data_IF_602599135344
#
_entry.id   IF_602599135344
#
_cell.length_a   1.000
_cell.length_b   1.000
_cell.length_c   1.000
_cell.angle_alpha   90.00
_cell.angle_beta   90.00
_cell.angle_gamma   90.00
#
_symmetry.space_group_name_H-M   'P 1'
#
loop_
_entity.id
_entity.type
_entity.pdbx_description
1 polymer ?
#
# COMPACT_ATOMS: atom_id res chain seq x y z
N UNK A 1 74.84 -10.19 17.85
CA UNK A 1 75.43 -9.41 16.89
C UNK A 1 73.76 -9.96 15.62
N UNK A 2 73.26 -8.99 15.48
CA UNK A 2 71.38 -9.61 14.97
C UNK A 2 71.27 -8.24 14.15
N UNK A 3 71.14 -8.66 12.48
CA UNK A 3 70.38 -7.83 11.56
C UNK A 3 69.44 -7.31 11.39
N UNK A 4 68.61 -6.40 11.44
CA UNK A 4 67.38 -5.97 11.57
C UNK A 4 67.00 -5.65 10.13
N UNK A 5 66.06 -6.81 9.57
CA UNK A 5 65.62 -6.67 8.15
C UNK A 5 63.95 -4.93 8.49
N UNK A 6 64.51 -4.49 7.50
CA UNK A 6 63.00 -3.43 7.31
C UNK A 6 61.87 -3.70 6.57
N UNK A 7 60.49 -3.85 6.63
CA UNK A 7 59.36 -4.77 5.49
C UNK A 7 59.28 -3.23 5.79
N UNK A 8 58.93 -2.57 4.35
CA UNK A 8 58.36 -1.54 4.13
C UNK A 8 57.04 -2.11 3.53
N UNK A 9 55.95 -1.55 3.91
CA UNK A 9 54.51 -1.53 4.11
C UNK A 9 54.17 -0.84 2.83
N UNK A 10 53.66 -0.89 1.58
CA UNK A 10 53.28 -0.66 0.52
C UNK A 10 51.35 -0.45 0.36
N UNK A 11 51.24 1.03 1.42
CA UNK A 11 49.77 0.87 1.68
C UNK A 11 48.68 1.13 -0.11
N UNK A 12 48.27 1.27 -0.25
CA UNK A 12 47.41 1.19 -1.48
C UNK A 12 46.40 2.13 -1.13
N UNK A 13 46.22 3.29 -1.35
CA UNK A 13 45.18 4.05 -1.26
C UNK A 13 43.93 4.16 -1.77
N UNK A 14 43.06 3.26 -1.60
CA UNK A 14 41.64 3.38 -2.32
C UNK A 14 40.87 4.48 -1.79
N UNK A 15 40.99 5.37 -3.22
CA UNK A 15 40.13 6.65 -3.45
C UNK A 15 38.77 5.85 -3.46
N UNK A 16 38.13 6.36 -2.37
CA UNK A 16 36.51 5.94 -2.57
C UNK A 16 36.09 7.53 -3.20
N UNK A 17 35.55 7.26 -4.67
CA UNK A 17 34.86 8.11 -5.43
C UNK A 17 33.53 8.09 -5.07
N UNK A 18 33.15 8.87 -4.00
CA UNK A 18 31.69 9.37 -3.80
C UNK A 18 31.02 10.59 -5.19
N UNK A 19 30.38 9.44 -5.72
CA UNK A 19 30.44 10.24 -6.78
C UNK A 19 28.06 10.40 -6.27
N UNK A 20 28.01 11.91 -5.65
CA UNK A 20 26.70 12.64 -5.70
C UNK A 20 26.00 12.71 -6.59
N UNK A 21 25.41 12.11 -7.08
CA UNK A 21 24.30 11.55 -8.24
C UNK A 21 23.00 12.55 -6.64
N UNK A 22 22.76 13.67 -7.25
CA UNK A 22 21.50 14.46 -7.36
C UNK A 22 20.60 14.10 -8.49
N UNK A 23 19.80 12.77 -8.03
CA UNK A 23 18.73 12.72 -8.85
C UNK A 23 17.18 12.93 -8.23
N UNK A 24 16.54 13.23 -8.89
CA UNK A 24 14.73 13.77 -8.51
C UNK A 24 14.85 12.62 -7.95
N UNK A 25 13.81 12.41 -6.84
CA UNK A 25 13.27 11.51 -5.64
C UNK A 25 13.17 10.41 -6.11
N UNK A 26 13.33 9.51 -6.16
CA UNK A 26 12.84 8.27 -6.82
C UNK A 26 13.62 7.31 -5.57
N UNK A 27 12.80 6.84 -4.28
CA UNK A 27 13.71 5.92 -3.35
C UNK A 27 14.32 5.03 -3.97
N UNK A 28 15.35 4.85 -3.84
CA UNK A 28 16.41 3.31 -4.75
C UNK A 28 15.82 2.01 -3.70
N UNK A 29 14.78 1.59 -3.61
CA UNK A 29 14.71 0.25 -3.10
C UNK A 29 15.65 -0.88 -3.04
N UNK A 30 16.32 -1.54 -2.22
CA UNK A 30 17.70 -3.22 -2.38
C UNK A 30 16.60 -4.29 -1.82
N UNK A 31 15.97 -4.42 -2.69
CA UNK A 31 15.18 -5.78 -2.54
C UNK A 31 15.85 -6.71 -1.81
N UNK A 32 15.78 -7.92 -1.14
CA UNK A 32 16.10 -8.77 -0.77
C UNK A 32 16.31 -9.83 -2.37
N UNK A 33 17.51 -10.43 -2.64
CA UNK A 33 17.76 -11.34 -4.07
C UNK A 33 18.29 -12.86 -3.00
N UNK A 34 17.59 -13.87 -3.90
CA UNK A 34 18.09 -15.23 -4.01
C UNK A 34 19.49 -15.30 -4.47
N UNK A 35 19.69 -16.87 -4.09
CA UNK A 35 21.79 -16.63 -4.80
C UNK A 35 21.53 -16.40 -5.80
N UNK A 36 20.65 -16.71 -7.28
CA UNK A 36 21.00 -16.16 -8.36
C UNK A 36 20.60 -14.87 -9.05
N UNK A 37 20.59 -14.03 -7.63
CA UNK A 37 19.74 -12.81 -8.26
C UNK A 37 18.47 -12.60 -8.44
N UNK A 38 17.68 -13.31 -8.05
CA UNK A 38 16.35 -13.10 -8.45
C UNK A 38 15.58 -12.43 -6.96
N UNK A 39 14.61 -11.21 -7.22
CA UNK A 39 14.13 -10.77 -6.23
C UNK A 39 13.29 -11.53 -5.43
N UNK A 40 13.23 -11.67 -4.10
CA UNK A 40 12.64 -12.58 -3.18
C UNK A 40 11.20 -11.96 -3.15
N UNK A 41 10.20 -13.35 -3.47
CA UNK A 41 8.92 -13.17 -3.56
C UNK A 41 8.31 -14.19 -2.66
N UNK A 42 6.79 -13.91 -2.54
CA UNK A 42 6.16 -15.32 -1.28
C UNK A 42 6.40 -14.71 -0.03
N UNK A 43 6.11 -16.36 0.47
CA UNK A 43 6.58 -15.53 1.94
C UNK A 43 7.82 -15.92 2.65
N UNK A 44 8.19 -14.69 3.13
CA UNK A 44 9.27 -14.10 3.96
C UNK A 44 9.13 -14.62 5.29
N UNK A 45 9.61 -15.22 6.16
CA UNK A 45 9.11 -15.83 7.35
C UNK A 45 10.69 -15.35 8.00
N UNK A 46 10.19 -14.91 9.99
CA UNK A 46 11.51 -14.69 10.62
C UNK A 46 12.10 -13.61 10.84
N UNK A 47 12.16 -12.67 9.84
CA UNK A 47 12.73 -11.65 9.63
C UNK A 47 12.67 -11.00 11.54
N UNK A 48 14.29 -10.37 11.08
CA UNK A 48 13.90 -9.64 12.54
C UNK A 48 14.69 -8.21 12.43
N UNK A 49 13.90 -7.30 12.80
CA UNK A 49 13.94 -5.93 12.62
C UNK A 49 15.41 -5.34 14.02
N UNK A 50 16.53 -4.57 12.91
CA UNK A 50 18.10 -4.66 13.54
C UNK A 50 17.73 -3.93 14.92
N UNK A 51 16.94 -3.14 15.29
CA UNK A 51 17.38 -1.44 16.30
C UNK A 51 15.86 -2.15 17.15
N UNK A 52 15.32 -2.93 17.05
CA UNK A 52 14.45 -3.31 18.15
C UNK A 52 14.10 -4.89 17.84
N UNK A 53 14.58 -5.65 17.08
CA UNK A 53 15.20 -6.96 17.10
C UNK A 53 13.48 -7.53 17.50
N UNK A 54 12.65 -7.14 16.52
CA UNK A 54 10.99 -7.60 16.54
C UNK A 54 11.31 -8.48 15.57
N UNK A 55 10.41 -9.44 15.28
CA UNK A 55 9.93 -10.97 14.56
C UNK A 55 9.04 -10.02 13.50
N UNK A 56 9.26 -10.00 12.58
CA UNK A 56 8.13 -10.18 11.41
C UNK A 56 8.00 -11.04 10.49
N UNK A 57 6.89 -11.37 9.73
CA UNK A 57 6.77 -12.04 8.57
C UNK A 57 6.06 -11.24 7.56
N UNK A 58 6.40 -11.62 5.92
CA UNK A 58 6.04 -10.91 4.80
C UNK A 58 5.80 -11.95 3.99
N UNK A 59 4.63 -11.59 3.40
CA UNK A 59 3.96 -11.57 2.24
C UNK A 59 4.71 -10.65 1.01
N UNK A 60 5.53 -10.91 -0.20
CA UNK A 60 5.35 -9.85 -1.66
C UNK A 60 4.87 -10.94 -3.38
N UNK A 61 4.33 -10.29 -3.41
CA UNK A 61 3.33 -10.50 -4.64
C UNK A 61 4.05 -11.94 -5.48
N UNK A 62 3.51 -12.43 -6.07
CA UNK A 62 4.45 -13.57 -6.73
C UNK A 62 4.89 -12.94 -8.44
N UNK A 63 4.65 -11.81 -8.58
CA UNK A 63 3.99 -11.20 -9.67
C UNK A 63 4.88 -9.51 -9.47
N UNK A 64 5.71 -9.24 -8.33
CA UNK A 64 5.94 -8.10 -7.48
C UNK A 64 7.24 -8.26 -8.93
N UNK A 65 6.79 -6.45 -8.95
CA UNK A 65 7.49 -5.65 -10.13
C UNK A 65 8.24 -4.06 -9.24
N UNK A 66 9.89 -4.14 -9.43
CA UNK A 66 10.01 -2.95 -8.40
C UNK A 66 9.76 -1.15 -9.08
N UNK A 67 9.12 -1.26 -9.85
CA UNK A 67 8.82 -0.32 -10.81
C UNK A 67 7.35 0.29 -10.66
N UNK A 68 6.85 -0.81 -10.11
CA UNK A 68 5.17 -0.09 -9.52
C UNK A 68 5.60 -0.13 -8.01
N UNK A 69 4.66 0.82 -7.12
CA UNK A 69 4.57 0.67 -6.09
C UNK A 69 3.38 -0.13 -5.46
N UNK A 70 3.42 -0.77 -4.25
CA UNK A 70 2.67 -1.17 -3.93
C UNK A 70 1.91 -1.03 -2.19
N UNK A 71 0.55 -1.08 -2.22
CA UNK A 71 -0.01 -0.67 -0.63
C UNK A 71 0.76 -1.84 0.23
N UNK A 72 1.14 -1.32 1.51
CA UNK A 72 1.12 -2.05 2.12
C UNK A 72 0.24 -2.35 3.23
N UNK A 73 -0.05 -3.63 3.81
CA UNK A 73 -0.87 -3.92 4.82
C UNK A 73 -0.11 -4.03 5.93
N UNK A 74 -0.07 -3.66 7.06
CA UNK A 74 0.69 -4.00 8.33
C UNK A 74 -0.68 -4.67 9.34
N UNK A 75 -0.78 -6.03 9.71
CA UNK A 75 -1.56 -6.69 10.07
C UNK A 75 -1.43 -7.13 11.38
N UNK A 76 -2.18 -7.29 12.41
CA UNK A 76 -1.48 -7.87 13.79
C UNK A 76 -2.59 -8.71 14.34
N UNK A 77 -2.19 -10.04 14.46
CA UNK A 77 -2.62 -11.34 15.19
C UNK A 77 -3.83 -11.13 16.00
N UNK A 78 -4.34 -11.75 16.50
CA UNK A 78 -5.38 -12.28 17.53
C UNK A 78 -4.44 -12.24 18.86
N UNK A 79 -5.44 -12.42 19.82
CA UNK A 79 -5.02 -13.05 20.94
C UNK A 79 -4.16 -14.69 21.07
N UNK A 80 -2.71 -14.40 21.65
CA UNK A 80 -2.13 -16.08 21.67
C UNK A 80 -3.04 -17.33 23.20
N UNK A 81 -3.06 -18.10 22.70
CA UNK A 81 -2.35 -19.21 21.62
C UNK A 81 -3.31 -19.26 20.05
N UNK A 82 -4.74 -18.38 20.16
CA UNK A 82 -5.89 -18.78 19.04
C UNK A 82 -5.29 -18.24 17.51
N UNK A 83 -4.09 -17.41 17.58
CA UNK A 83 -4.05 -16.51 16.57
C UNK A 83 -1.92 -16.03 16.70
N UNK A 84 -1.59 -16.46 15.41
CA UNK A 84 0.03 -15.70 15.58
C UNK A 84 -0.20 -14.69 14.37
N UNK A 85 1.09 -14.25 14.22
CA UNK A 85 1.74 -13.32 13.03
C UNK A 85 2.00 -13.91 11.61
N UNK A 86 2.82 -15.10 11.94
CA UNK A 86 2.64 -16.65 10.75
C UNK A 86 1.55 -16.23 10.37
N UNK A 87 0.27 -16.56 10.89
CA UNK A 87 -0.65 -17.32 10.64
C UNK A 87 -1.60 -16.12 10.10
N UNK A 88 -1.97 -15.03 10.45
CA UNK A 88 -2.07 -13.74 10.15
C UNK A 88 -1.63 -13.46 8.49
N UNK A 89 -0.50 -13.57 8.47
CA UNK A 89 0.68 -13.18 7.04
C UNK A 89 -0.32 -14.39 6.01
N UNK A 90 -0.45 -15.42 6.23
CA UNK A 90 -0.81 -16.87 5.69
C UNK A 90 -2.50 -16.17 5.18
N UNK A 91 -2.86 -15.66 5.77
CA UNK A 91 -4.48 -15.23 5.39
C UNK A 91 -4.87 -14.20 4.43
N UNK A 92 -3.64 -13.53 4.72
CA UNK A 92 -3.48 -12.34 3.38
C UNK A 92 -3.32 -12.76 2.09
N UNK A 93 -2.59 -14.06 2.15
CA UNK A 93 -2.06 -14.69 0.67
C UNK A 93 -3.24 -14.11 -0.23
N UNK A 94 -4.12 -14.58 -0.13
CA UNK A 94 -5.31 -14.53 -1.45
C UNK A 94 -5.36 -13.18 -2.05
N UNK A 95 -5.47 -12.77 -1.18
CA UNK A 95 -5.50 -11.21 -1.15
C UNK A 95 -4.51 -10.37 -1.51
N UNK A 96 -3.39 -10.87 -1.41
CA UNK A 96 -2.26 -10.08 -1.63
C UNK A 96 -1.87 -10.33 -3.24
N UNK A 97 -2.07 -11.72 -3.08
CA UNK A 97 -1.87 -12.23 -4.82
C UNK A 97 -2.61 -11.38 -5.32
N UNK A 98 -4.18 -11.44 -5.68
CA UNK A 98 -5.78 -11.03 -6.00
C UNK A 98 -5.40 -9.16 -6.39
N UNK A 99 -4.48 -8.96 -5.41
CA UNK A 99 -4.79 -7.05 -5.29
C UNK A 99 -3.15 -6.67 -5.95
N UNK A 100 -2.26 -7.37 -5.76
CA UNK A 100 -1.20 -6.83 -5.72
C UNK A 100 -0.44 -5.84 -4.27
N UNK A 101 -1.02 -6.88 -3.13
CA UNK A 101 -0.39 -6.18 -1.89
C UNK A 101 0.80 -6.50 -1.49
N UNK A 102 1.42 -5.95 -0.69
CA UNK A 102 2.16 -6.48 0.00
C UNK A 102 2.03 -6.23 1.48
N UNK A 103 2.39 -7.47 2.36
CA UNK A 103 1.71 -7.96 3.42
C UNK A 103 2.88 -8.20 4.33
N UNK A 104 2.70 -7.34 5.71
CA UNK A 104 3.38 -7.47 6.97
C UNK A 104 3.16 -7.51 8.02
N UNK A 105 3.86 -8.45 8.94
CA UNK A 105 2.92 -9.13 9.95
C UNK A 105 4.20 -8.83 11.42
N UNK A 106 4.11 -8.16 11.85
CA UNK A 106 4.31 -8.36 13.11
C UNK A 106 4.26 -9.15 14.23
N UNK A 107 5.16 -9.53 14.85
CA UNK A 107 4.35 -10.24 16.35
C UNK A 107 4.52 -9.41 17.19
N UNK A 108 3.00 -8.41 17.74
CA UNK A 108 2.50 -7.92 18.08
C UNK A 108 2.53 -8.40 20.23
N UNK A 109 3.54 -8.00 21.01
CA UNK A 109 3.14 -8.40 22.16
C UNK A 109 1.79 -7.76 22.62
N UNK A 110 1.13 -6.87 22.42
CA UNK A 110 0.04 -6.23 22.79
C UNK A 110 -1.44 -6.76 22.54
N UNK A 111 -1.12 -8.05 21.48
CA UNK A 111 -2.18 -8.70 20.37
C UNK A 111 -3.10 -9.46 21.58
N UNK A 112 -3.78 -8.82 22.19
CA UNK A 112 -4.59 -9.54 23.42
C UNK A 112 -5.48 -8.91 23.56
N UNK A 113 -7.06 -9.93 23.19
CA UNK A 113 -8.21 -9.59 24.32
C UNK A 113 -8.45 -9.34 25.84
N UNK A 114 -7.06 -9.96 26.58
CA UNK A 114 -7.06 -9.46 27.78
C UNK A 114 -6.13 -8.48 28.46
N UNK A 115 -5.47 -7.43 26.88
CA UNK A 115 -4.57 -6.35 27.44
C UNK A 115 -5.44 -5.09 28.32
N UNK A 116 -4.68 -4.75 29.42
CA UNK A 116 -4.97 -3.54 30.59
C UNK A 116 -4.97 -2.55 29.76
N UNK A 117 -5.50 -1.43 29.35
CA UNK A 117 -5.06 -0.05 28.72
C UNK A 117 -5.65 0.77 30.03
N UNK A 118 -4.44 1.54 30.67
CA UNK A 118 -4.45 2.14 31.87
C UNK A 118 -5.06 3.77 31.32
N UNK A 119 -6.04 4.47 31.79
CA UNK A 119 -6.42 5.81 31.34
C UNK A 119 -5.55 6.61 30.98
N UNK A 120 -4.28 7.32 32.12
CA UNK A 120 -3.12 7.73 32.52
C UNK A 120 -2.21 7.76 31.19
N UNK A 121 -2.18 6.34 31.06
CA UNK A 121 -0.39 6.10 30.12
C UNK A 121 -0.50 4.66 29.48
N UNK A 122 -0.33 5.10 28.23
CA UNK A 122 -0.08 3.90 27.30
C UNK A 122 0.30 2.37 27.73
N UNK A 123 -0.15 1.63 27.68
CA UNK A 123 0.61 0.18 28.22
C UNK A 123 1.72 -0.12 27.87
N UNK A 124 2.55 -0.63 28.79
CA UNK A 124 4.56 -1.05 27.72
C UNK A 124 4.21 -1.98 26.93
N UNK A 125 3.14 -2.69 26.54
CA UNK A 125 3.72 -3.41 25.34
C UNK A 125 3.09 -2.81 23.95
N UNK A 126 2.55 -1.79 24.24
CA UNK A 126 1.71 -0.97 22.88
C UNK A 126 2.97 -0.16 22.26
N UNK A 127 3.98 0.52 23.59
CA UNK A 127 4.34 1.25 23.27
C UNK A 127 5.58 0.31 22.44
N UNK A 128 6.02 -0.70 23.23
CA UNK A 128 6.98 -1.23 22.50
C UNK A 128 6.76 -1.77 20.77
N UNK A 129 5.55 -2.07 21.04
CA UNK A 129 4.90 -2.70 19.33
C UNK A 129 4.88 -1.35 18.54
N UNK A 130 4.51 0.03 18.82
CA UNK A 130 4.92 0.76 17.99
C UNK A 130 6.01 0.97 17.89
N UNK A 131 7.12 1.34 18.58
CA UNK A 131 8.51 1.51 18.14
C UNK A 131 8.82 0.60 16.96
N UNK A 132 8.65 -0.87 17.59
CA UNK A 132 9.23 -1.77 16.23
C UNK A 132 8.15 -1.76 14.90
N UNK A 133 6.92 -1.26 14.86
CA UNK A 133 6.16 -1.06 13.83
C UNK A 133 6.60 -0.01 12.80
N UNK A 134 7.07 1.03 13.55
CA UNK A 134 7.58 2.17 12.62
C UNK A 134 8.95 1.63 11.97
N UNK A 135 9.44 0.81 13.01
CA UNK A 135 11.21 0.61 12.80
C UNK A 135 11.11 -0.73 11.36
N UNK A 136 10.29 -1.43 11.67
CA UNK A 136 9.83 -2.85 10.42
C UNK A 136 9.40 -1.67 8.90
N UNK A 137 8.56 -1.06 9.28
CA UNK A 137 7.84 0.13 7.89
C UNK A 137 9.11 0.58 7.37
N UNK A 138 9.86 1.15 8.06
CA UNK A 138 10.97 1.75 7.34
C UNK A 138 11.82 1.12 6.73
N UNK A 139 12.15 -0.19 6.73
CA UNK A 139 13.28 -1.55 6.47
C UNK A 139 11.93 -2.07 5.40
N UNK A 140 10.51 -2.34 5.50
CA UNK A 140 10.42 -2.89 4.29
C UNK A 140 10.16 -1.97 3.47
N UNK A 141 10.02 -0.63 3.65
CA UNK A 141 10.13 0.43 2.30
C UNK A 141 11.34 0.70 1.72
N UNK A 142 12.75 0.34 2.32
CA UNK A 142 14.21 0.48 1.91
C UNK A 142 14.40 -0.95 0.90
N UNK A 143 13.35 -2.13 1.23
CA UNK A 143 13.28 -2.89 0.47
C UNK A 143 12.48 -3.60 -0.71
N UNK A 144 11.43 -2.68 -0.56
CA UNK A 144 10.45 -3.01 -1.04
C UNK A 144 9.98 -1.55 -2.19
N UNK A 145 9.44 -1.71 -2.94
CA UNK A 145 8.63 -0.50 -3.73
C UNK A 145 6.95 -0.07 -3.11
N UNK A 146 6.84 0.36 -1.82
CA UNK A 146 5.70 0.79 -1.04
C UNK A 146 5.06 1.99 -2.10
N UNK A 147 3.92 2.10 -2.13
CA UNK A 147 2.97 3.73 -2.04
C UNK A 147 3.04 3.99 -0.11
N UNK A 148 3.51 5.85 -0.54
CA UNK A 148 3.80 6.07 0.72
C UNK A 148 2.57 6.39 1.07
N UNK A 149 1.44 6.86 0.36
CA UNK A 149 -0.07 7.01 0.53
C UNK A 149 -0.83 5.90 0.99
N UNK A 150 -0.61 4.61 0.94
CA UNK A 150 -0.82 3.37 0.44
C UNK A 150 -0.18 2.65 1.79
N UNK A 151 -0.21 3.03 3.18
CA UNK A 151 -0.16 1.76 4.56
C UNK A 151 -1.06 1.63 5.11
N UNK A 152 -1.81 0.92 5.28
CA UNK A 152 -2.59 0.38 5.90
C UNK A 152 -2.70 -0.32 7.31
N UNK A 153 -2.85 -0.03 8.69
CA UNK A 153 -2.82 -1.14 10.02
C UNK A 153 -4.11 -1.49 10.32
N UNK A 154 -4.04 -2.70 10.16
CA UNK A 154 -5.26 -3.58 10.50
C UNK A 154 -5.40 -4.36 11.68
N UNK A 155 -5.92 -5.40 12.32
CA UNK A 155 -6.05 -5.93 13.15
C UNK A 155 -7.38 -6.72 13.69
N UNK A 156 -7.31 -8.44 13.87
CA UNK A 156 -8.26 -8.89 14.58
C UNK A 156 -8.13 -9.37 15.45
N UNK A 157 -9.21 -9.56 16.30
CA UNK A 157 -9.71 -9.48 17.92
C UNK A 157 -8.97 -8.89 18.73
N UNK A 158 -7.88 -9.43 19.43
CA UNK A 158 -6.60 -8.71 20.21
C UNK A 158 -5.88 -7.77 19.79
N UNK A 159 -5.54 -8.11 18.11
CA UNK A 159 -4.73 -7.38 17.26
C UNK A 159 -5.73 -5.79 17.61
N UNK A 160 -6.79 -5.43 17.53
CA UNK A 160 -7.22 -4.48 17.75
C UNK A 160 -6.93 -3.15 18.39
N UNK A 161 -6.69 -3.58 19.40
CA UNK A 161 -5.61 -2.42 20.88
C UNK A 161 -4.18 -2.13 19.94
N UNK A 162 -3.07 -2.66 19.29
CA UNK A 162 -2.49 -2.17 18.26
C UNK A 162 -3.04 -1.31 17.52
N UNK A 163 -3.55 -1.86 16.30
CA UNK A 163 -3.88 -1.58 15.06
C UNK A 163 -4.50 0.08 15.69
N UNK A 164 -5.20 0.15 16.28
CA UNK A 164 -5.99 1.15 16.83
C UNK A 164 -5.00 2.02 17.37
N UNK A 165 -4.36 1.74 18.32
CA UNK A 165 -3.18 2.48 19.10
C UNK A 165 -1.93 3.04 18.15
N UNK A 166 -1.48 2.33 17.40
CA UNK A 166 -0.50 2.97 16.71
C UNK A 166 -0.72 3.38 15.31
N UNK A 167 -2.06 3.07 14.36
CA UNK A 167 -2.64 4.09 13.34
C UNK A 167 -2.92 5.34 13.96
N UNK A 168 -3.68 5.56 15.53
CA UNK A 168 -3.89 6.55 15.53
C UNK A 168 -2.89 7.75 15.93
N UNK A 169 -1.67 7.48 16.28
CA UNK A 169 -0.42 8.02 16.96
C UNK A 169 0.15 8.29 15.36
N UNK A 170 0.20 7.41 14.49
CA UNK A 170 1.04 7.67 12.94
C UNK A 170 0.16 8.01 11.90
N UNK A 171 -0.78 9.07 12.08
CA UNK A 171 -1.11 9.42 11.07
C UNK A 171 -0.91 9.83 9.54
N UNK A 172 0.55 10.10 10.00
CA UNK A 172 1.59 10.12 9.11
C UNK A 172 2.40 9.27 7.83
N UNK A 173 1.85 8.21 8.73
CA UNK A 173 2.50 7.17 7.89
C UNK A 173 1.11 6.00 7.80
N UNK A 174 0.22 5.98 8.55
CA UNK A 174 -1.14 5.26 8.03
C UNK A 174 -2.50 5.94 7.51
N UNK A 175 -2.77 5.46 6.20
CA UNK A 175 -3.59 5.88 5.92
C UNK A 175 -5.48 5.76 6.00
N UNK A 176 -4.82 4.44 6.85
CA UNK A 176 -6.24 3.82 7.08
C UNK A 176 -5.54 2.67 7.93
N UNK A 177 -7.08 2.65 9.17
CA UNK A 177 -7.22 1.69 10.44
C UNK A 177 -7.99 0.40 9.85
N UNK A 178 -8.22 -0.23 9.96
CA UNK A 178 -9.52 -1.52 9.55
C UNK A 178 -9.53 -2.32 11.05
N UNK A 179 -10.41 -2.43 11.81
CA UNK A 179 -10.81 -3.11 12.68
C UNK A 179 -11.42 -4.45 11.78
N UNK A 180 -11.16 -5.30 12.32
CA UNK A 180 -11.51 -6.88 12.19
C UNK A 180 -11.86 -7.61 13.22
N UNK A 181 -13.56 -7.57 13.40
CA UNK A 181 -13.60 -8.11 15.06
C UNK A 181 -13.20 -7.80 16.16
N UNK A 182 -12.66 -6.68 16.12
CA UNK A 182 -11.29 -5.87 16.77
C UNK A 182 -11.62 -5.40 18.37
N UNK A 183 -10.84 -5.63 19.27
CA UNK A 183 -10.59 -4.87 20.50
C UNK A 183 -10.76 -3.72 20.58
N UNK A 184 -11.39 -2.87 21.08
CA UNK A 184 -10.83 -1.23 21.31
C UNK A 184 -11.40 -0.94 22.71
N UNK A 185 -10.23 0.10 23.19
CA UNK A 185 -11.03 1.02 24.62
C UNK A 185 -10.55 2.44 23.75
N UNK A 186 -11.52 3.57 24.88
CA UNK A 186 -11.48 4.61 24.56
C UNK A 186 -9.71 5.18 25.01
N UNK A 187 -9.21 4.29 25.95
CA UNK A 187 -7.44 4.47 26.75
C UNK A 187 -6.74 4.69 25.67
N UNK A 188 -7.01 4.08 24.35
CA UNK A 188 -5.73 4.36 23.24
C UNK A 188 -5.70 5.33 22.69
N UNK A 189 -6.22 6.20 22.78
CA UNK A 189 -5.62 7.69 22.42
C UNK A 189 -5.97 8.97 23.27
N UNK A 190 -5.31 9.88 23.61
CA UNK A 190 -6.25 10.82 24.02
C UNK A 190 -6.77 12.10 23.13
N UNK A 191 -7.32 13.25 23.42
CA UNK A 191 -8.14 14.04 22.21
C UNK A 191 -6.86 14.55 21.73
N UNK A 192 -6.10 14.84 21.82
CA UNK A 192 -4.86 15.36 21.21
C UNK A 192 -4.29 14.63 19.78
N UNK A 193 -4.14 13.26 20.01
CA UNK A 193 -3.79 12.19 19.17
C UNK A 193 -4.90 12.10 18.52
N UNK A 194 -6.48 11.68 19.18
CA UNK A 194 -7.81 12.36 17.89
C UNK A 194 -7.73 13.51 17.33
N UNK A 195 -7.34 14.55 17.51
CA UNK A 195 -7.18 15.66 16.77
C UNK A 195 -6.14 15.79 15.65
N UNK A 196 -5.13 14.95 15.53
CA UNK A 196 -4.13 14.96 14.79
C UNK A 196 -4.83 14.03 13.70
N UNK A 197 -5.36 12.81 14.37
CA UNK A 197 -5.43 11.54 13.70
C UNK A 197 -7.34 11.66 12.71
N UNK A 198 -7.94 12.73 13.01
CA UNK A 198 -9.15 12.97 12.26
C UNK A 198 -9.38 12.72 11.36
N UNK A 199 -8.59 12.90 10.05
CA UNK A 199 -8.58 12.82 8.87
C UNK A 199 -8.33 11.57 8.41
N UNK A 200 -7.64 10.61 9.23
CA UNK A 200 -7.90 9.28 8.40
C UNK A 200 -8.68 8.60 8.39
N UNK A 201 -8.98 7.80 7.24
CA UNK A 201 -9.55 6.66 7.22
C UNK A 201 -9.65 5.46 8.13
N UNK A 202 -10.96 5.41 9.24
CA UNK A 202 -11.42 4.45 10.04
C UNK A 202 -12.28 3.46 9.75
N UNK A 203 -12.43 2.34 9.52
CA UNK A 203 -13.08 0.56 9.18
C UNK A 203 -12.79 0.04 10.35
N UNK A 204 -14.39 -0.12 11.26
CA UNK A 204 -14.40 -1.20 11.87
C UNK A 204 -15.74 -1.97 11.28
N UNK A 205 -15.69 -3.38 11.19
CA UNK A 205 -16.45 -4.39 11.08
C UNK A 205 -16.56 -5.21 11.98
N UNK A 206 -17.68 -6.13 12.28
CA UNK A 206 -17.94 -7.03 13.19
C UNK A 206 -18.95 -7.89 12.45
N UNK A 207 -19.05 -9.21 13.29
CA UNK A 207 -20.19 -10.50 12.85
C UNK A 207 -21.25 -10.18 13.66
N UNK A 208 -21.98 -9.82 13.24
CA UNK A 208 -23.92 -9.66 14.35
C UNK A 208 -24.08 -10.50 14.82
N UNK A 209 -23.29 -12.03 15.00
CA UNK A 209 -23.34 -13.36 16.18
C UNK A 209 -21.92 -13.81 16.93
N UNK A 210 -21.13 -12.61 17.00
CA UNK A 210 -20.02 -12.31 17.41
C UNK A 210 -20.16 -12.16 18.99
N UNK A 211 -18.73 -12.72 19.92
CA UNK A 211 -18.83 -12.59 21.40
C UNK A 211 -19.12 -11.24 21.89
N UNK A 212 -20.35 -11.60 22.72
CA UNK A 212 -21.00 -10.47 23.87
C UNK A 212 -19.98 -9.32 24.08
N UNK A 213 -18.99 -9.46 24.23
CA UNK A 213 -17.76 -8.13 24.63
C UNK A 213 -17.66 -7.74 23.69
N UNK A 214 -17.24 -8.11 22.12
CA UNK A 214 -17.57 -7.20 21.24
C UNK A 214 -18.20 -6.07 20.94
N UNK A 215 -19.45 -6.34 21.15
CA UNK A 215 -20.58 -5.39 20.47
C UNK A 215 -20.46 -4.00 21.56
N UNK A 216 -20.04 -4.49 22.94
CA UNK A 216 -19.97 -3.13 23.72
C UNK A 216 -18.81 -2.28 23.38
N UNK A 217 -17.29 -3.08 23.13
CA UNK A 217 -16.51 -2.41 22.42
C UNK A 217 -16.62 -1.92 21.08
N UNK A 218 -17.42 -2.31 19.96
CA UNK A 218 -17.86 -1.32 18.73
C UNK A 218 -18.99 -0.73 18.81
N UNK A 219 -19.59 -0.57 20.29
CA UNK A 219 -20.28 0.81 20.48
C UNK A 219 -19.67 1.63 21.21
N UNK A 220 -18.48 1.61 21.87
CA UNK A 220 -17.05 2.49 22.37
C UNK A 220 -16.45 2.81 21.25
N UNK A 221 -16.32 2.18 20.63
CA UNK A 221 -15.43 2.87 19.13
C UNK A 221 -16.15 3.77 18.65
N UNK A 222 -17.69 3.36 17.96
CA UNK A 222 -18.23 3.90 17.34
C UNK A 222 -19.00 5.42 17.91
N UNK A 223 -19.00 5.57 19.78
CA UNK A 223 -19.18 6.61 20.53
C UNK A 223 -17.64 7.39 20.28
N UNK A 224 -16.73 6.78 20.79
CA UNK A 224 -15.35 7.56 20.61
C UNK A 224 -14.84 8.22 19.09
N UNK A 225 -14.76 7.88 18.14
CA UNK A 225 -14.48 8.24 16.77
C UNK A 225 -15.51 9.23 16.42
N UNK A 226 -16.89 8.77 16.65
CA UNK A 226 -17.68 9.69 16.11
C UNK A 226 -17.75 11.24 16.89
N UNK A 227 -17.47 11.38 18.25
CA UNK A 227 -17.78 12.51 19.18
C UNK A 227 -16.40 13.21 19.15
N UNK A 228 -15.65 12.66 18.45
CA UNK A 228 -14.17 13.29 17.83
C UNK A 228 -14.10 14.20 16.70
N UNK A 229 -15.08 13.58 16.18
CA UNK A 229 -14.92 14.48 14.72
C UNK A 229 -14.32 13.50 13.76
N UNK A 230 -13.94 12.44 13.53
CA UNK A 230 -13.57 11.15 12.65
C UNK A 230 -14.49 11.61 11.21
N UNK A 231 -14.14 11.99 10.53
CA UNK A 231 -15.19 12.46 9.22
C UNK A 231 -15.29 11.20 8.11
N UNK A 232 -14.23 10.25 8.11
CA UNK A 232 -14.01 8.90 6.92
C UNK A 232 -13.99 7.97 7.98
N UNK A 233 -15.12 7.96 9.55
CA UNK A 233 -15.00 6.68 10.09
C UNK A 233 -16.49 5.95 9.81
N UNK A 234 -15.97 4.43 9.58
CA UNK A 234 -17.30 3.79 9.05
C UNK A 234 -17.85 2.39 9.90
N UNK A 235 -17.92 2.39 10.40
CA UNK A 235 -18.53 0.60 11.37
C UNK A 235 -19.80 0.14 11.19
N UNK A 236 -19.32 -1.16 10.28
CA UNK A 236 -20.52 -1.83 10.08
C UNK A 236 -20.68 -3.01 10.32
N UNK A 237 -22.10 -3.50 10.48
CA UNK A 237 -21.96 -4.93 11.23
C UNK A 237 -22.39 -5.70 10.32
N UNK A 238 -21.69 -7.12 9.85
CA UNK A 238 -21.38 -8.18 8.69
C UNK A 238 -22.20 -9.71 9.36
N UNK A 239 -23.07 -10.01 8.52
CA UNK A 239 -23.77 -11.13 8.83
C UNK A 239 -22.16 -12.37 9.04
N UNK A 240 -22.45 -13.51 10.08
CA UNK A 240 -21.56 -14.14 10.88
C UNK A 240 -21.00 -13.94 11.97
N UNK A 241 -20.06 -14.28 12.73
CA UNK A 241 -19.20 -14.40 14.32
C UNK A 241 -17.65 -13.74 13.91
N UNK A 242 -16.96 -14.27 14.71
CA UNK A 242 -15.98 -14.04 14.73
C UNK A 242 -14.88 -14.05 14.24
N UNK A 243 -15.24 -13.30 12.89
CA UNK A 243 -14.99 -13.57 11.48
C UNK A 243 -13.39 -12.68 11.17
N UNK A 244 -12.13 -12.95 10.73
CA UNK A 244 -11.46 -11.69 10.45
C UNK A 244 -11.58 -11.28 9.08
N UNK A 245 -12.69 -11.54 7.90
CA UNK A 245 -12.55 -11.36 6.56
C UNK A 245 -11.67 -10.56 5.90
N UNK A 246 -10.31 -10.72 5.92
CA UNK A 246 -9.19 -10.39 5.16
C UNK A 246 -9.60 -9.27 3.64
N UNK A 247 -10.66 -10.02 2.89
CA UNK A 247 -10.84 -9.80 1.62
C UNK A 247 -11.77 -8.22 1.51
N UNK A 248 -12.71 -8.04 2.43
CA UNK A 248 -13.17 -7.25 3.31
C UNK A 248 -12.44 -5.96 3.58
N UNK A 249 -11.41 -6.04 4.67
CA UNK A 249 -10.51 -5.03 4.85
C UNK A 249 -9.45 -4.25 3.77
N UNK A 250 -9.15 -5.42 2.89
CA UNK A 250 -8.58 -5.22 1.75
C UNK A 250 -9.59 -4.73 0.28
N UNK A 251 -10.27 -4.94 0.02
CA UNK A 251 -11.34 -4.16 -0.55
C UNK A 251 -11.80 -2.80 0.06
N UNK A 252 -11.74 -2.20 1.32
CA UNK A 252 -12.30 -1.01 1.92
C UNK A 252 -10.52 -0.24 1.56
N UNK A 253 -9.92 -0.80 1.74
CA UNK A 253 -8.24 0.15 1.93
C UNK A 253 -8.34 0.11 0.36
N UNK A 254 -8.27 -0.32 -0.64
CA UNK A 254 -7.86 -0.25 -1.83
C UNK A 254 -9.04 0.91 -2.73
N UNK A 255 -10.15 0.85 -2.15
CA UNK A 255 -11.14 2.05 -2.50
C UNK A 255 -10.75 3.34 -2.49
N UNK A 256 -9.90 3.16 -1.40
CA UNK A 256 -9.08 4.62 -0.36
C UNK A 256 -7.96 4.64 -1.48
N UNK A 257 -6.66 3.97 -1.48
CA UNK A 257 -5.69 4.36 -2.50
C UNK A 257 -5.00 3.97 -3.71
N UNK A 258 -6.58 3.21 -4.50
CA UNK A 258 -5.93 3.12 -5.65
C UNK A 258 -6.74 4.39 -6.60
N UNK A 259 -5.91 4.48 -7.39
CA UNK A 259 -6.50 5.87 -8.43
C UNK A 259 -6.14 5.66 -9.32
N UNK A 260 -7.84 6.02 -10.36
CA UNK A 260 -7.90 5.70 -11.87
C UNK A 260 -7.16 6.26 -12.52
N UNK A 261 -6.13 6.08 -13.34
CA UNK A 261 -5.96 6.63 -14.38
C UNK A 261 -6.03 8.06 -14.99
N UNK A 262 -5.76 8.84 -14.30
CA UNK A 262 -6.07 10.53 -15.46
C UNK A 262 -5.83 10.42 -16.96
N UNK A 263 -7.06 10.27 -17.92
CA UNK A 263 -6.45 10.15 -19.20
C UNK A 263 -6.69 11.40 -20.28
N UNK A 264 -5.96 11.75 -21.09
CA UNK A 264 -6.17 13.11 -21.92
C UNK A 264 -5.84 12.59 -23.55
N UNK A 265 -6.51 12.82 -24.57
CA UNK A 265 -6.15 12.84 -25.65
C UNK A 265 -5.73 14.11 -26.20
N UNK A 266 -3.93 13.93 -27.00
CA UNK A 266 -3.63 15.35 -28.01
C UNK A 266 -3.73 15.08 -29.37
N UNK A 267 -4.41 15.47 -29.80
CA UNK A 267 -4.30 15.51 -31.39
C UNK A 267 -3.89 16.54 -32.33
N UNK A 268 -2.95 16.31 -32.86
CA UNK A 268 -2.37 17.21 -33.82
C UNK A 268 -3.48 18.31 -34.28
N UNK A 269 -4.71 17.77 -34.49
CA UNK A 269 -5.40 18.45 -35.39
C UNK A 269 -7.23 17.61 -35.05
N UNK A 270 -8.24 18.35 -34.96
CA UNK A 270 -9.01 17.59 -34.93
C UNK A 270 -10.53 17.64 -35.86
N UNK A 271 -9.59 18.61 -36.91
CA UNK A 271 -10.59 18.90 -38.02
C UNK A 271 -9.43 19.02 -39.39
N UNK A 272 -9.74 18.60 -40.67
CA UNK A 272 -9.29 19.40 -41.80
C UNK A 272 -9.67 18.51 -42.99
N UNK A 273 -9.05 19.09 -44.47
CA UNK A 273 -9.88 18.42 -45.66
C UNK A 273 -9.14 16.70 -45.62
N UNK A 274 -9.66 15.88 -46.57
CA UNK A 274 -8.89 14.90 -46.93
C UNK A 274 -8.37 14.68 -48.26
N UNK A 275 -7.13 13.96 -47.94
CA UNK A 275 -6.66 13.21 -46.72
C UNK A 275 -5.86 13.99 -45.48
N UNK A 276 -6.80 13.46 -44.69
CA UNK A 276 -6.43 14.06 -43.36
C UNK A 276 -5.30 13.66 -42.59
N UNK A 277 -3.87 13.93 -42.29
CA UNK A 277 -3.26 12.98 -41.43
C UNK A 277 -3.21 13.76 -39.76
N UNK A 278 -3.10 13.14 -39.07
CA UNK A 278 -3.45 13.27 -37.84
C UNK A 278 -2.76 12.42 -36.60
N UNK A 279 -1.80 12.78 -35.82
CA UNK A 279 -0.90 12.47 -34.68
C UNK A 279 -2.02 11.88 -33.43
N UNK A 280 -2.05 11.25 -32.92
CA UNK A 280 -2.98 11.12 -31.51
C UNK A 280 -1.79 10.57 -30.61
N UNK A 281 -1.79 10.81 -29.60
CA UNK A 281 -1.09 10.78 -28.08
C UNK A 281 -2.30 10.46 -26.88
N UNK A 282 -1.79 9.55 -26.24
CA UNK A 282 -2.23 9.45 -25.15
C UNK A 282 -1.39 10.19 -24.19
N UNK A 283 -1.88 11.19 -23.21
CA UNK A 283 -1.07 11.51 -21.97
C UNK A 283 -2.06 11.04 -20.69
N UNK A 284 -0.89 10.54 -20.15
CA UNK A 284 -1.70 9.56 -18.86
C UNK A 284 -0.79 10.12 -17.80
N UNK A 285 -1.87 10.05 -16.73
CA UNK A 285 -1.17 10.29 -15.46
C UNK A 285 -1.52 9.09 -14.70
N UNK A 286 -1.01 8.55 -14.15
CA UNK A 286 -1.16 7.39 -12.77
C UNK A 286 -0.65 7.90 -11.68
N UNK A 287 -1.29 8.35 -11.01
CA UNK A 287 -0.62 8.85 -9.52
C UNK A 287 -0.33 7.17 -8.21
N UNK A 288 -0.23 6.16 -9.10
CA UNK A 288 -0.01 4.60 -8.17
C UNK A 288 1.16 4.26 -9.07
N UNK A 289 1.71 4.78 -10.32
CA UNK A 289 2.81 4.39 -10.93
C UNK A 289 4.00 5.48 -10.65
N UNK A 290 4.82 5.30 -10.02
CA UNK A 290 6.36 5.98 -9.95
C UNK A 290 6.54 7.03 -11.39
N UNK A 291 6.45 6.62 -12.67
CA UNK A 291 6.98 6.71 -13.70
C UNK A 291 5.70 7.15 -14.53
N UNK A 292 4.22 6.85 -14.50
CA UNK A 292 3.60 7.40 -14.82
C UNK A 292 2.72 5.58 -15.88
N UNK A 293 3.56 4.93 -15.62
CA UNK A 293 3.62 3.52 -16.67
C UNK A 293 2.10 3.11 -16.56
N UNK A 294 1.55 2.87 -17.50
CA UNK A 294 0.33 1.84 -17.94
C UNK A 294 0.54 0.36 -18.09
N UNK A 295 -0.49 -0.48 -17.92
CA UNK A 295 -0.36 -1.84 -18.38
C UNK A 295 -0.44 -1.87 -20.06
N UNK A 296 -1.29 -1.29 -20.32
CA UNK A 296 -1.95 -1.08 -21.87
C UNK A 296 -2.64 0.34 -22.41
N UNK A 297 -2.32 0.31 -23.71
CA UNK A 297 -2.49 1.50 -24.44
C UNK A 297 -3.60 0.93 -25.44
N UNK A 298 -5.14 1.04 -25.94
CA UNK A 298 -5.62 0.61 -27.14
C UNK A 298 -6.34 2.19 -27.66
N UNK A 299 -5.91 2.02 -28.48
CA UNK A 299 -6.66 2.94 -29.66
C UNK A 299 -7.76 2.14 -30.56
N UNK A 300 -8.99 3.11 -30.41
CA UNK A 300 -9.50 2.95 -31.85
C UNK A 300 -10.44 4.14 -32.42
N UNK A 301 -9.34 3.88 -33.99
CA UNK A 301 -9.47 5.18 -34.54
C UNK A 301 -10.79 5.40 -34.99
N UNK A 302 -11.85 5.15 -35.48
CA UNK A 302 -13.12 4.98 -35.81
C UNK A 302 -13.62 4.95 -37.21
N UNK A 303 -11.96 4.28 -37.67
CA UNK A 303 -12.65 3.79 -39.13
C UNK A 303 -12.64 2.18 -38.70
N UNK A 304 -12.51 1.54 -37.98
CA UNK A 304 -12.26 -0.09 -38.08
C UNK A 304 -10.82 -0.58 -37.88
N UNK A 305 -9.80 0.98 -37.40
CA UNK A 305 -8.17 0.58 -37.22
C UNK A 305 -8.17 0.37 -35.85
N UNK A 306 -7.16 -0.01 -34.92
CA UNK A 306 -6.96 -0.21 -33.98
C UNK A 306 -5.37 -0.01 -34.03
N UNK A 307 -4.96 0.74 -32.59
CA UNK A 307 -3.53 0.69 -32.11
C UNK A 307 -3.29 1.04 -30.59
N UNK A 308 -2.27 -0.09 -30.67
CA UNK A 308 -1.82 -0.26 -28.59
C UNK A 308 -0.28 0.85 -28.69
N UNK A 309 -0.04 1.32 -29.44
CA UNK A 309 0.68 2.55 -28.96
C UNK A 309 0.26 3.23 -28.42
N UNK A 310 0.89 4.08 -27.32
CA UNK A 310 0.67 5.34 -26.91
C UNK A 310 0.93 6.89 -27.65
N UNK A 311 1.41 6.35 -28.89
CA UNK A 311 1.35 7.50 -29.91
C UNK A 311 1.05 6.91 -30.88
N UNK A 312 0.00 7.24 -31.99
CA UNK A 312 -0.26 6.77 -33.87
C UNK A 312 -0.14 8.07 -33.85
N UNK A 313 -0.03 7.66 -35.51
CA UNK A 313 -0.22 8.82 -36.58
C UNK A 313 -1.12 7.95 -37.64
N UNK A 314 -2.30 8.56 -37.75
CA UNK A 314 -2.92 7.54 -39.36
C UNK A 314 -3.66 9.14 -39.79
N UNK A 315 -4.07 8.33 -40.88
CA UNK A 315 -4.28 9.51 -42.38
C UNK A 315 -5.85 9.03 -42.36
N UNK A 316 -7.07 9.64 -42.71
CA UNK A 316 -8.41 9.26 -42.70
C UNK A 316 -8.13 10.04 -44.11
N UNK A 317 -8.39 9.36 -45.35
CA UNK A 317 -8.64 9.23 -46.51
C UNK A 317 -9.83 9.87 -46.91
N UNK A 318 -11.25 9.71 -46.27
CA UNK A 318 -12.52 9.73 -46.66
C UNK A 318 -12.90 11.26 -45.72
N UNK A 319 -13.33 11.95 -46.23
CA UNK A 319 -14.60 13.21 -45.33
C UNK A 319 -15.60 12.32 -44.70
N UNK A 320 -15.56 12.51 -43.41
CA UNK A 320 -16.14 11.89 -42.52
C UNK A 320 -16.14 12.44 -40.98
N UNK A 321 -17.27 12.43 -40.31
CA UNK A 321 -17.14 12.03 -38.50
C UNK A 321 -16.51 11.02 -37.95
N UNK A 322 -15.84 11.07 -37.69
CA UNK A 322 -15.02 9.70 -36.72
C UNK A 322 -14.49 10.08 -35.42
N UNK A 323 -15.13 8.71 -34.56
CA UNK A 323 -15.25 8.85 -33.09
C UNK A 323 -14.26 7.48 -33.16
N UNK A 324 -12.99 8.23 -32.36
CA UNK A 324 -11.50 8.17 -31.72
C UNK A 324 -12.09 7.55 -30.13
N UNK A 325 -11.32 6.57 -29.66
CA UNK A 325 -11.99 6.04 -28.38
C UNK A 325 -10.38 5.53 -28.33
N UNK A 326 -10.04 6.31 -26.78
CA UNK A 326 -9.07 5.78 -25.98
C UNK A 326 -8.92 4.82 -24.74
N UNK A 327 -8.71 3.37 -24.88
CA UNK A 327 -9.13 2.84 -23.36
C UNK A 327 -7.18 2.55 -23.31
N UNK A 328 -7.48 3.20 -21.62
CA UNK A 328 -6.03 2.78 -21.32
C UNK A 328 -6.71 2.16 -19.31
N UNK A 329 -5.51 1.05 -19.76
CA UNK A 329 -5.37 0.44 -18.61
C UNK A 329 -4.27 0.48 -17.71
N UNK A 330 -4.33 0.83 -16.20
CA UNK A 330 -3.21 0.43 -15.35
C UNK A 330 -2.50 -0.80 -15.10
N UNK A 331 -1.48 -0.80 -14.28
CA UNK A 331 -1.03 -1.63 -13.47
C UNK A 331 -1.43 -2.57 -12.75
N UNK A 332 -2.31 -1.14 -11.60
CA UNK A 332 -3.62 -2.11 -11.18
C UNK A 332 -4.58 -2.81 -11.57
N UNK A 333 -4.77 -2.53 -12.45
CA UNK A 333 -6.29 -3.32 -13.70
C UNK A 333 -7.60 -2.25 -13.72
N UNK A 334 -7.35 -1.01 -13.27
CA UNK A 334 -8.44 -0.29 -13.55
C UNK A 334 -7.91 0.46 -15.24
N UNK A 335 -9.09 0.59 -15.88
CA UNK A 335 -9.18 0.86 -16.87
C UNK A 335 -10.44 2.26 -17.24
N UNK A 336 -9.50 3.37 -17.94
CA UNK A 336 -10.58 4.56 -18.05
C UNK A 336 -10.01 4.55 -19.76
N UNK A 337 -11.65 5.35 -19.96
CA UNK A 337 -11.91 5.59 -21.10
C UNK A 337 -12.05 7.16 -21.90
N UNK A 338 -11.69 7.62 -22.84
CA UNK A 338 -11.49 8.60 -23.19
C UNK A 338 -12.24 8.99 -24.88
N UNK A 339 -12.70 9.58 -25.34
CA UNK A 339 -13.12 9.83 -26.68
C UNK A 339 -13.03 11.40 -27.30
N UNK A 340 -12.71 11.45 -28.43
CA UNK A 340 -12.42 12.64 -29.29
C UNK A 340 -13.14 12.57 -30.52
N UNK A 341 -13.92 13.95 -31.39
CA UNK A 341 -14.31 13.78 -32.84
C UNK A 341 -13.13 14.12 -34.01
N UNK A 342 -12.81 13.68 -34.95
CA UNK A 342 -11.98 13.69 -36.14
C UNK A 342 -12.98 13.99 -37.32
N UNK A 343 -13.13 15.35 -37.66
CA UNK A 343 -14.02 15.54 -38.47
C UNK A 343 -13.15 15.73 -40.16
N UNK A 344 -13.28 14.96 -40.77
CA UNK A 344 -12.25 15.37 -42.48
C UNK A 344 -13.43 15.91 -43.35
N UNK A 345 -13.37 17.02 -43.99
CA UNK A 345 -13.96 17.97 -44.94
C UNK A 345 -13.76 17.36 -46.18
#
# INVERSE_FOLDING_TARGET
MGNRGKYVAGGALVLAATVLLLAAGGCVTTPWRTADGRIVTGKIDFQHEETTGRTYHLYIPTNYNPKRRYPLVVTAQGTFPFDEAAGQRNRWVDAAERYGLIVCSPDFDSASGFLSVPKDRPAPPLVHDEKATVAIIKEVRSRYSINPDGIMITGWSGGGFPAHFIGLHHPEIFRCIVGRTANFTENLASDDVALRARHMHVYVFFGESDLPGFAAQNREANFWYTMRGFRNFVIQPQPGGHDPNQIEAARYFLNIVNHWPAIQIDASTTEGPAPLPVTLRALVRDPDSPDGRVDSVLWNLGDNRISSSPEVTHTYEQPGLYNVFLMVKDLDGHQEFKQTWIKVN
#
